data_IF_376647039884
#
_entry.id   IF_376647039884
#
_cell.length_a   1.000
_cell.length_b   1.000
_cell.length_c   1.000
_cell.angle_alpha   90.00
_cell.angle_beta   90.00
_cell.angle_gamma   90.00
#
_symmetry.space_group_name_H-M   'P 1'
#
loop_
_entity.id
_entity.type
_entity.pdbx_description
1 polymer ?
#
# COMPACT_ATOMS: atom_id res chain seq x y z
N UNK A 1 -7.91 7.04 12.03
CA UNK A 1 -7.73 8.33 10.62
C UNK A 1 -8.73 7.51 9.56
N UNK A 2 -9.64 7.36 8.71
CA UNK A 2 -9.78 6.43 7.88
C UNK A 2 -9.61 7.45 6.46
N UNK A 3 -9.00 7.08 5.67
CA UNK A 3 -8.33 7.98 4.46
C UNK A 3 -9.62 7.31 3.56
N UNK A 4 -10.31 8.31 2.95
CA UNK A 4 -10.82 8.04 1.55
C UNK A 4 -10.35 7.05 0.73
N UNK A 5 -10.99 7.07 -0.49
CA UNK A 5 -10.92 6.36 -1.82
C UNK A 5 -9.84 7.35 -2.68
N UNK A 6 -10.37 8.21 -2.50
CA UNK A 6 -9.80 9.43 -3.45
C UNK A 6 -8.37 9.96 -3.02
N UNK A 7 -8.23 10.11 -1.36
CA UNK A 7 -7.14 10.57 -0.88
C UNK A 7 -5.89 9.11 -1.24
N UNK A 8 -6.51 7.90 -0.96
CA UNK A 8 -5.76 7.10 -1.17
C UNK A 8 -5.54 7.01 -2.09
N UNK A 9 -6.38 7.68 -3.68
CA UNK A 9 -5.68 7.51 -5.12
C UNK A 9 -4.75 8.35 -5.50
N UNK A 10 -4.83 9.22 -4.59
CA UNK A 10 -3.53 10.51 -4.91
C UNK A 10 -2.09 9.93 -4.27
N UNK A 11 -2.10 9.65 -3.29
CA UNK A 11 -1.27 8.66 -2.44
C UNK A 11 -0.41 8.25 -3.68
N UNK A 12 -1.38 6.82 -4.19
CA UNK A 12 -0.82 5.92 -4.82
C UNK A 12 -0.46 6.75 -6.59
N UNK A 13 -1.13 7.89 -6.66
CA UNK A 13 -0.65 8.26 -7.95
C UNK A 13 0.96 9.12 -7.91
N UNK A 14 1.35 9.49 -6.38
CA UNK A 14 2.68 10.34 -6.63
C UNK A 14 3.67 9.36 -5.58
N UNK A 15 3.20 8.27 -5.46
CA UNK A 15 4.36 7.35 -5.15
C UNK A 15 4.91 6.45 -6.34
N UNK A 16 6.01 6.42 -6.22
CA UNK A 16 7.09 5.75 -7.46
C UNK A 16 6.45 3.88 -7.37
N UNK A 17 6.77 3.66 -8.39
CA UNK A 17 6.53 1.78 -8.53
C UNK A 17 7.19 1.43 -7.61
N UNK A 18 9.07 1.73 -7.54
CA UNK A 18 9.32 0.83 -6.57
C UNK A 18 8.92 0.69 -5.31
N UNK A 19 8.93 1.85 -4.92
CA UNK A 19 8.50 1.85 -3.67
C UNK A 19 6.42 1.26 -3.61
N UNK A 20 5.81 1.65 -4.07
CA UNK A 20 4.40 0.90 -4.55
C UNK A 20 5.02 -0.81 -4.30
N UNK A 21 5.63 -1.11 -5.21
CA UNK A 21 5.66 -3.00 -5.40
C UNK A 21 6.36 -3.23 -3.62
N UNK A 22 7.37 -2.50 -3.12
CA UNK A 22 7.48 -3.09 -1.65
C UNK A 22 6.88 -3.43 -0.61
N UNK A 23 5.57 -2.30 -1.08
CA UNK A 23 4.65 -1.98 0.09
C UNK A 23 3.53 -3.24 -0.26
N UNK A 24 3.35 -3.53 -1.33
CA UNK A 24 2.42 -5.02 -1.79
C UNK A 24 3.15 -5.73 -1.27
N UNK A 25 4.17 -6.08 -1.20
CA UNK A 25 5.34 -7.14 -0.75
C UNK A 25 5.22 -7.36 0.85
N UNK A 26 5.24 -6.33 1.71
CA UNK A 26 5.47 -5.97 2.74
C UNK A 26 4.19 -6.63 3.23
N UNK A 27 2.55 -6.05 2.77
CA UNK A 27 1.56 -6.36 2.80
C UNK A 27 1.55 -7.70 2.79
N UNK A 28 2.12 -8.51 1.54
CA UNK A 28 2.23 -9.91 1.59
C UNK A 28 2.37 -10.79 2.93
N UNK A 29 3.60 -10.49 2.97
CA UNK A 29 4.27 -10.68 4.41
C UNK A 29 3.74 -10.83 5.58
N UNK A 30 2.81 -9.75 5.58
CA UNK A 30 2.26 -10.06 6.97
C UNK A 30 0.86 -10.30 7.11
N UNK A 31 0.20 -10.41 5.76
CA UNK A 31 -1.04 -11.57 5.63
C UNK A 31 -0.95 -12.35 5.61
N UNK A 32 0.25 -13.51 5.59
CA UNK A 32 1.29 -14.72 5.70
C UNK A 32 1.27 -14.65 6.95
N UNK A 33 1.66 -13.77 8.05
CA UNK A 33 2.00 -13.99 9.38
C UNK A 33 1.05 -14.23 10.30
N UNK A 34 -0.34 -13.80 10.01
CA UNK A 34 -1.12 -13.77 10.68
C UNK A 34 -2.13 -15.09 10.63
N UNK A 35 -1.28 -16.17 10.24
CA UNK A 35 -1.44 -17.47 10.34
C UNK A 35 -0.69 -18.58 11.49
#
# INVERSE_FOLDING_TARGET
MKLSIDQLTEIIKEMDLQTFSELIELCSEYSCKEK
#
